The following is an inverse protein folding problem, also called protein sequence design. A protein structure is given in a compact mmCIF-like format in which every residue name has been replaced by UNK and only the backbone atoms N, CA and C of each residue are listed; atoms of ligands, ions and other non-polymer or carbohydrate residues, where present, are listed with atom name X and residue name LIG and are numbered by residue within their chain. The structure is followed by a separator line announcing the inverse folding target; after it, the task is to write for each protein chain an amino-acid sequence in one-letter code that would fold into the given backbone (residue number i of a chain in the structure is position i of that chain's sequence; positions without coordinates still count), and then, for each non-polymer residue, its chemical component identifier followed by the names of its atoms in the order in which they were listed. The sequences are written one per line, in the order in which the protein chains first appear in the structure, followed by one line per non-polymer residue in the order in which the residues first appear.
data_IF_451537379046
#
_entry.id   IF_451537379046
#
_cell.length_a   1.000
_cell.length_b   1.000
_cell.length_c   1.000
_cell.angle_alpha   90.00
_cell.angle_beta   90.00
_cell.angle_gamma   90.00
#
_symmetry.space_group_name_H-M   'P 1'
#
loop_
_entity.id
_entity.type
_entity.pdbx_description
1 polymer ?
#
# COMPACT_ATOMS: atom_id res chain seq x y z
N UNK A 1 -62.35 -38.28 39.62
CA UNK A 1 -61.39 -37.72 40.44
C UNK A 1 -59.96 -38.74 39.79
N UNK A 2 -59.64 -37.97 38.41
CA UNK A 2 -58.34 -36.92 38.83
C UNK A 2 -57.45 -38.06 39.28
N UNK A 3 -56.40 -37.90 38.70
CA UNK A 3 -55.59 -37.25 37.81
C UNK A 3 -54.19 -37.86 36.50
N UNK A 4 -54.15 -37.27 35.78
CA UNK A 4 -52.69 -37.52 34.76
C UNK A 4 -51.84 -36.99 35.48
N UNK A 5 -50.53 -36.91 35.19
CA UNK A 5 -49.32 -36.61 34.96
C UNK A 5 -48.02 -37.22 33.95
N UNK A 6 -47.82 -37.14 32.69
CA UNK A 6 -47.01 -37.35 32.27
C UNK A 6 -45.43 -36.68 32.47
N UNK A 7 -44.38 -36.91 32.74
CA UNK A 7 -43.40 -36.37 32.88
C UNK A 7 -42.32 -37.06 32.07
N UNK A 8 -42.00 -36.23 30.52
CA UNK A 8 -40.84 -36.26 29.46
C UNK A 8 -39.61 -35.23 30.10
N UNK A 9 -38.35 -36.00 29.10
CA UNK A 9 -36.85 -35.10 29.34
C UNK A 9 -36.14 -36.35 30.08
N UNK A 10 -34.56 -36.37 29.62
CA UNK A 10 -34.24 -35.89 28.20
C UNK A 10 -32.71 -36.63 27.96
N UNK A 11 -32.59 -36.81 26.54
CA UNK A 11 -31.60 -37.16 26.10
C UNK A 11 -30.63 -35.57 25.56
N UNK A 12 -29.90 -35.44 26.62
CA UNK A 12 -28.98 -34.81 25.98
C UNK A 12 -27.80 -35.12 25.22
N UNK A 13 -28.04 -35.70 24.16
CA UNK A 13 -26.76 -35.63 23.60
C UNK A 13 -26.33 -34.32 23.79
N UNK A 14 -24.44 -34.22 23.93
CA UNK A 14 -24.01 -33.19 24.02
C UNK A 14 -22.97 -32.93 22.95
N UNK A 15 -23.43 -32.24 21.83
CA UNK A 15 -23.31 -31.55 20.70
C UNK A 15 -22.09 -31.26 20.58
N UNK A 16 -21.19 -31.54 20.14
CA UNK A 16 -20.10 -30.63 20.41
C UNK A 16 -20.01 -29.57 19.30
N UNK A 17 -20.49 -28.49 20.61
CA UNK A 17 -20.20 -27.38 19.68
C UNK A 17 -18.72 -27.23 19.44
N UNK A 18 -19.05 -27.54 18.23
CA UNK A 18 -17.54 -26.62 16.90
C UNK A 18 -17.55 -25.13 17.56
N UNK A 19 -16.76 -24.93 18.37
CA UNK A 19 -16.33 -23.57 18.31
C UNK A 19 -15.93 -23.57 17.58
N UNK A 20 -15.98 -22.87 15.71
CA UNK A 20 -15.38 -22.25 15.55
C UNK A 20 -15.59 -20.65 15.63
N UNK A 21 -14.13 -20.98 16.58
CA UNK A 21 -13.19 -19.43 17.12
C UNK A 21 -13.11 -19.17 15.55
N UNK A 22 -14.49 -18.37 15.80
CA UNK A 22 -14.90 -16.97 14.16
C UNK A 22 -13.34 -16.03 14.15
N UNK A 23 -11.86 -16.13 13.30
CA UNK A 23 -11.16 -15.72 13.63
C UNK A 23 -11.89 -14.22 12.57
N UNK A 24 -11.58 -13.07 12.97
CA UNK A 24 -12.53 -11.99 12.44
C UNK A 24 -11.47 -11.19 11.86
N UNK A 25 -10.60 -11.27 11.89
CA UNK A 25 -9.14 -10.76 11.27
C UNK A 25 -7.80 -10.85 11.14
N UNK A 26 -6.81 -11.19 10.51
CA UNK A 26 -5.74 -11.89 10.83
C UNK A 26 -4.90 -10.93 10.43
N UNK A 27 -4.38 -10.90 11.98
CA UNK A 27 -2.70 -9.83 12.04
C UNK A 27 -1.92 -11.16 10.79
N UNK A 28 -0.99 -9.87 9.63
CA UNK A 28 0.16 -10.53 8.96
C UNK A 28 1.10 -9.96 9.41
N UNK A 29 1.77 -8.68 9.68
CA UNK A 29 2.43 -8.24 10.32
C UNK A 29 2.58 -7.09 11.20
N UNK A 30 3.37 -6.51 12.26
CA UNK A 30 3.57 -6.18 13.28
C UNK A 30 4.87 -4.72 12.65
N UNK A 31 4.66 -4.11 12.28
CA UNK A 31 5.72 -3.43 12.26
C UNK A 31 5.79 -1.46 12.32
N UNK A 32 6.73 -0.89 12.79
CA UNK A 32 6.44 0.73 13.68
C UNK A 32 5.73 1.02 14.70
N UNK A 33 5.36 0.27 14.80
CA UNK A 33 4.07 -0.20 15.77
C UNK A 33 2.79 -0.13 15.42
N UNK A 34 2.47 0.06 13.86
CA UNK A 34 1.20 -0.02 13.33
C UNK A 34 1.15 -1.87 13.11
N UNK A 35 -0.30 -2.20 13.07
CA UNK A 35 -0.94 -3.79 13.27
C UNK A 35 -1.29 -3.75 11.45
N UNK A 36 -0.56 -4.95 10.57
CA UNK A 36 -1.13 -4.84 9.12
C UNK A 36 -1.58 -6.49 9.04
N UNK A 37 -3.51 -6.30 8.66
CA UNK A 37 -4.40 -7.21 9.10
C UNK A 37 -4.19 -7.38 7.47
N UNK A 38 -5.24 -8.92 7.06
CA UNK A 38 -5.38 -9.26 5.69
C UNK A 38 -6.27 -8.57 5.47
N UNK A 39 -7.21 -7.73 6.31
CA UNK A 39 -8.60 -6.91 5.17
C UNK A 39 -7.03 -5.43 4.68
N UNK A 40 -5.99 -5.17 5.52
CA UNK A 40 -5.42 -4.26 4.59
C UNK A 40 -4.51 -4.70 3.62
N UNK A 41 -4.10 -5.64 3.22
CA UNK A 41 -3.69 -5.84 2.33
C UNK A 41 -4.22 -6.58 1.32
N UNK A 42 -5.53 -6.89 1.18
CA UNK A 42 -6.46 -6.81 0.61
C UNK A 42 -7.22 -5.65 -0.16
N UNK A 43 -7.09 -4.84 0.48
CA UNK A 43 -8.06 -3.49 0.43
C UNK A 43 -6.78 -2.26 -0.24
N UNK A 44 -5.30 -2.72 -0.21
CA UNK A 44 -4.48 -2.43 -0.56
C UNK A 44 -4.46 -2.52 -2.31
N UNK A 45 -4.71 -4.23 -2.45
CA UNK A 45 -4.88 -4.35 -3.69
C UNK A 45 -5.91 -4.25 -4.62
N UNK A 46 -7.21 -4.39 -4.16
CA UNK A 46 -8.39 -4.41 -4.38
C UNK A 46 -8.94 -2.97 -4.88
N UNK A 47 -8.64 -1.85 -4.10
CA UNK A 47 -8.61 -0.62 -4.26
C UNK A 47 -7.27 0.44 -5.10
N UNK A 48 -6.51 -0.93 -5.69
CA UNK A 48 -5.31 -0.33 -6.25
C UNK A 48 -4.21 0.83 -5.85
N UNK A 49 -4.36 0.92 -4.40
CA UNK A 49 -3.29 1.74 -4.04
C UNK A 49 -2.10 0.79 -3.57
N UNK A 50 -1.98 -0.26 -4.30
CA UNK A 50 -0.23 -0.59 -4.16
C UNK A 50 -0.88 -2.42 -5.25
N UNK A 51 -0.16 -2.17 -6.23
CA UNK A 51 0.09 -2.98 -7.34
C UNK A 51 1.30 -4.01 -6.91
N UNK A 52 0.94 -5.21 -6.83
CA UNK A 52 1.96 -6.17 -6.77
C UNK A 52 3.01 -6.70 -8.21
N UNK A 53 2.67 -6.48 -9.21
CA UNK A 53 3.13 -6.47 -10.31
C UNK A 53 2.74 -7.92 -10.65
N UNK A 54 4.04 -8.84 -11.46
CA UNK A 54 4.01 -10.03 -11.42
C UNK A 54 4.80 -10.94 -10.49
N UNK A 55 4.36 -10.57 -8.83
CA UNK A 55 5.13 -11.42 -7.86
C UNK A 55 4.47 -13.19 -8.25
N UNK A 56 5.28 -13.84 -8.03
CA UNK A 56 4.99 -14.83 -7.88
C UNK A 56 3.66 -14.98 -6.15
N UNK A 57 4.20 -14.46 -5.40
CA UNK A 57 3.13 -14.31 -4.47
C UNK A 57 2.68 -12.72 -4.39
N UNK A 58 1.80 -12.14 -4.92
CA UNK A 58 1.24 -11.33 -5.15
C UNK A 58 0.90 -10.64 -3.38
N UNK A 59 0.67 -11.57 -2.89
CA UNK A 59 -0.01 -11.17 -1.25
C UNK A 59 1.19 -10.35 -0.11
N UNK A 60 2.22 -11.54 -0.78
CA UNK A 60 3.34 -11.64 0.12
C UNK A 60 4.04 -10.08 -0.15
N UNK A 61 4.13 -9.59 -1.55
CA UNK A 61 4.76 -8.05 -2.05
C UNK A 61 4.20 -7.47 -1.53
N UNK A 62 2.30 -6.86 -1.65
CA UNK A 62 1.69 -6.13 -1.12
C UNK A 62 1.92 -6.02 0.53
N UNK A 63 2.12 -7.24 1.13
CA UNK A 63 2.59 -6.94 2.81
C UNK A 63 3.77 -6.49 2.97
N UNK A 64 4.47 -6.96 2.07
CA UNK A 64 6.00 -5.87 2.09
C UNK A 64 6.07 -4.62 1.75
N UNK A 65 5.23 -3.91 0.97
CA UNK A 65 5.18 -2.85 0.52
C UNK A 65 3.87 -1.98 1.74
N UNK A 66 3.34 -2.42 2.58
CA UNK A 66 2.15 -2.02 3.28
C UNK A 66 3.58 -2.02 4.93
N UNK A 67 4.65 -2.92 4.86
CA UNK A 67 5.59 -2.81 5.98
C UNK A 67 6.59 -1.39 5.86
N UNK A 68 6.49 -1.59 4.77
CA UNK A 68 7.94 -0.27 4.05
C UNK A 68 6.93 1.18 4.41
N UNK A 69 5.50 0.97 4.03
CA UNK A 69 4.86 2.37 4.72
C UNK A 69 4.55 2.45 6.22
N UNK A 70 4.24 1.62 6.74
CA UNK A 70 4.32 1.48 8.54
C UNK A 70 5.48 1.93 8.74
N UNK A 71 6.76 1.28 8.68
CA UNK A 71 8.04 2.07 9.12
C UNK A 71 8.36 3.72 8.58
N UNK A 72 7.77 3.69 7.36
CA UNK A 72 7.64 5.15 6.94
C UNK A 72 7.09 6.27 7.63
N UNK A 73 5.90 5.53 7.87
CA UNK A 73 4.82 6.31 8.59
C UNK A 73 5.09 6.96 10.26
N UNK A 74 6.14 5.58 10.45
CA UNK A 74 6.81 5.97 11.84
C UNK A 74 7.44 6.94 11.89
N UNK A 75 8.34 7.16 11.13
CA UNK A 75 9.10 8.21 11.45
C UNK A 75 8.29 9.67 10.68
N UNK A 76 7.54 9.61 9.87
CA UNK A 76 6.93 10.46 9.95
C UNK A 76 5.96 11.20 10.90
N UNK A 77 5.16 10.41 11.82
CA UNK A 77 4.66 10.81 13.06
C UNK A 77 5.52 11.12 14.03
N UNK A 78 6.73 10.85 14.16
CA UNK A 78 7.96 11.32 14.83
C UNK A 78 8.35 13.28 14.36
N UNK A 79 8.81 13.20 12.89
CA UNK A 79 9.19 14.22 12.26
C UNK A 79 7.49 15.49 12.53
N UNK A 80 6.27 15.03 12.22
CA UNK A 80 5.28 15.35 12.29
C UNK A 80 5.18 16.58 11.02
N UNK A 81 5.34 16.32 9.64
CA UNK A 81 5.00 17.54 8.31
C UNK A 81 3.65 17.83 8.59
N UNK A 82 3.56 19.13 8.14
CA UNK A 82 2.40 19.91 7.72
C UNK A 82 1.10 18.76 7.41
N UNK A 83 0.03 18.80 7.78
CA UNK A 83 -1.21 18.13 7.41
C UNK A 83 -1.68 18.74 5.74
N UNK A 84 -1.71 17.51 4.89
CA UNK A 84 -1.93 18.44 3.86
C UNK A 84 -3.61 18.62 3.77
N UNK A 85 -3.71 19.57 3.04
CA UNK A 85 -4.41 20.40 2.94
C UNK A 85 -6.29 19.61 2.19
N UNK A 86 -7.34 19.62 2.78
CA UNK A 86 -8.55 19.01 2.40
C UNK A 86 -8.63 19.04 1.09
N UNK A 87 -8.36 19.65 0.52
CA UNK A 87 -8.61 19.41 -1.18
C UNK A 87 -7.73 18.37 -1.91
N UNK A 88 -6.49 17.99 -1.12
CA UNK A 88 -5.59 17.50 -1.49
C UNK A 88 -6.21 15.72 -1.44
N UNK A 89 -6.67 15.85 -0.03
CA UNK A 89 -7.17 14.32 0.33
C UNK A 89 -8.44 14.05 -0.71
N UNK A 90 -9.25 15.24 -0.66
CA UNK A 90 -10.82 15.13 -1.66
C UNK A 90 -10.44 14.64 -2.99
N UNK A 91 -9.22 15.28 -4.26
CA UNK A 91 -8.16 14.97 -5.30
C UNK A 91 -7.83 13.22 -5.14
N UNK A 92 -7.25 12.87 -3.79
CA UNK A 92 -6.57 11.67 -3.90
C UNK A 92 -7.85 10.42 -4.12
N UNK A 93 -8.55 10.95 -2.78
CA UNK A 93 -10.59 10.23 -3.01
C UNK A 93 -11.04 9.55 -4.58
N UNK A 94 -11.00 11.11 -5.26
CA UNK A 94 -11.79 11.10 -6.51
C UNK A 94 -10.92 10.22 -7.12
N UNK A 95 -9.39 10.12 -7.09
CA UNK A 95 -8.33 9.17 -7.82
C UNK A 95 -8.56 7.55 -8.14
N UNK A 96 -8.95 7.14 -6.76
CA UNK A 96 -9.20 6.34 -6.48
C UNK A 96 -10.52 5.85 -6.98
N UNK A 97 -11.75 6.85 -7.05
CA UNK A 97 -13.10 6.59 -7.25
C UNK A 97 -12.83 6.17 -8.52
N UNK A 98 -12.09 7.10 -9.54
CA UNK A 98 -11.96 6.65 -11.06
C UNK A 98 -11.25 5.62 -11.33
N UNK A 99 -10.88 4.64 -10.66
CA UNK A 99 -9.95 3.46 -10.76
C UNK A 99 -11.21 2.36 -11.46
N UNK A 100 -12.42 3.09 -10.65
CA UNK A 100 -13.78 2.00 -10.55
C UNK A 100 -14.45 1.83 -11.88
N UNK A 101 -14.61 1.10 -12.74
CA UNK A 101 -16.13 1.59 -13.55
C UNK A 101 -17.54 1.70 -12.95
N UNK A 102 -17.78 1.72 -12.04
CA UNK A 102 -18.70 2.62 -11.19
C UNK A 102 -19.12 2.24 -9.64
N UNK A 103 -19.64 3.43 -9.29
CA UNK A 103 -19.50 3.46 -7.95
C UNK A 103 -20.03 2.31 -6.88
N UNK A 104 -20.87 1.41 -7.54
CA UNK A 104 -21.67 -0.12 -6.87
C UNK A 104 -20.37 -0.55 -6.93
N UNK A 105 -19.01 -0.31 -7.53
CA UNK A 105 -18.21 -1.27 -8.33
C UNK A 105 -16.94 -1.18 -6.46
N UNK A 106 -16.85 -0.17 -6.88
CA UNK A 106 -16.12 0.61 -5.50
C UNK A 106 -16.73 0.35 -4.17
N UNK A 107 -18.12 0.58 -3.82
CA UNK A 107 -18.78 0.07 -2.71
C UNK A 107 -18.32 -1.37 -2.18
N UNK A 108 -18.92 -1.97 -3.41
CA UNK A 108 -18.44 -3.68 -3.06
C UNK A 108 -17.04 -3.89 -2.98
N UNK A 109 -16.35 -3.38 -3.67
CA UNK A 109 -14.29 -3.61 -3.21
C UNK A 109 -14.28 -3.02 -1.46
N UNK A 110 -14.74 -2.11 -1.06
CA UNK A 110 -14.56 -1.46 0.05
C UNK A 110 -15.37 -2.49 1.02
N UNK A 111 -16.65 -2.90 0.72
CA UNK A 111 -17.37 -3.80 1.99
C UNK A 111 -16.86 -5.09 1.96
N UNK A 112 -16.17 -6.06 1.14
CA UNK A 112 -15.28 -7.03 0.92
C UNK A 112 -14.62 -6.86 2.00
N UNK A 113 -13.30 -5.54 2.09
CA UNK A 113 -12.87 -5.59 3.51
C UNK A 113 -12.74 -4.67 4.31
N UNK A 114 -14.25 -4.89 4.44
CA UNK A 114 -14.73 -3.64 5.91
C UNK A 114 -14.35 -2.58 5.65
N UNK A 115 -13.59 -1.68 4.76
CA UNK A 115 -13.24 -0.20 4.53
C UNK A 115 -14.53 0.63 4.52
N UNK A 116 -14.35 1.61 5.23
CA UNK A 116 -15.22 2.72 4.63
C UNK A 116 -14.74 4.24 4.24
N UNK A 117 -15.52 5.20 3.97
CA UNK A 117 -14.56 6.25 3.44
C UNK A 117 -14.06 6.88 4.26
N UNK A 118 -14.50 6.85 5.78
CA UNK A 118 -13.00 7.54 6.69
C UNK A 118 -11.79 6.90 6.37
N UNK A 119 -12.14 5.58 6.77
CA UNK A 119 -10.42 4.69 7.16
C UNK A 119 -9.78 4.87 5.26
N UNK A 120 -10.35 4.86 4.00
CA UNK A 120 -9.84 5.56 3.11
C UNK A 120 -9.49 6.87 2.87
N UNK A 121 -10.07 7.72 3.14
CA UNK A 121 -9.42 9.29 3.43
C UNK A 121 -8.41 9.04 4.23
N UNK A 122 -7.95 8.81 5.39
CA UNK A 122 -7.36 8.64 6.36
C UNK A 122 -5.88 7.92 5.75
N UNK A 123 -6.47 6.27 5.11
CA UNK A 123 -5.04 6.34 4.49
C UNK A 123 -4.51 7.04 3.59
N UNK A 124 -5.39 7.79 2.96
CA UNK A 124 -4.78 8.54 1.78
C UNK A 124 -4.05 9.79 2.18
N UNK A 125 -4.46 10.70 3.23
CA UNK A 125 -4.08 11.74 4.29
C UNK A 125 -2.62 11.18 4.34
N UNK A 126 -2.37 9.88 5.08
CA UNK A 126 -0.98 9.38 5.62
C UNK A 126 -0.40 9.23 4.34
N UNK A 127 -0.65 8.70 3.20
CA UNK A 127 0.35 8.85 2.33
C UNK A 127 0.50 9.98 1.44
N UNK A 128 -0.27 10.99 1.66
CA UNK A 128 0.07 11.96 1.35
C UNK A 128 1.39 13.12 2.52
N UNK A 129 1.09 12.08 3.57
CA UNK A 129 2.24 12.89 4.64
C UNK A 129 3.53 12.42 4.26
N UNK A 130 3.43 10.93 3.65
CA UNK A 130 4.70 10.14 3.36
C UNK A 130 5.32 10.84 2.20
N UNK A 131 4.19 11.20 1.35
CA UNK A 131 5.02 11.94 0.09
C UNK A 131 4.89 13.40 0.55
N UNK A 132 4.79 13.96 1.33
CA UNK A 132 5.55 15.40 1.75
C UNK A 132 6.74 15.60 2.21
N UNK A 133 7.04 14.36 3.17
CA UNK A 133 7.97 13.81 4.02
C UNK A 133 9.31 14.28 2.94
N UNK A 134 8.77 13.09 1.97
CA UNK A 134 9.93 12.14 0.88
C UNK A 134 10.41 13.82 0.04
N UNK A 135 9.61 14.67 -0.20
CA UNK A 135 10.29 15.66 -1.01
C UNK A 135 10.38 16.96 -0.17
N UNK A 136 10.54 16.90 1.17
CA UNK A 136 11.61 17.61 1.58
C UNK A 136 12.57 16.54 2.37
N UNK A 137 12.58 15.83 2.54
CA UNK A 137 13.90 14.79 3.18
C UNK A 137 14.94 14.51 1.91
N UNK A 138 14.66 14.32 0.85
CA UNK A 138 15.43 13.58 -0.27
C UNK A 138 15.55 15.11 -0.79
N UNK A 139 16.03 15.82 -0.95
CA UNK A 139 16.88 16.53 -2.16
C UNK A 139 17.84 15.76 -2.64
N UNK A 140 17.96 16.32 -4.15
CA UNK A 140 19.35 15.91 -4.71
C UNK A 140 19.49 16.95 -5.95
N UNK A 141 21.06 17.40 -6.09
CA UNK A 141 21.53 18.08 -6.65
C UNK A 141 20.70 18.02 -7.94
N UNK A 142 20.57 18.91 -8.74
CA UNK A 142 20.08 19.11 -10.67
C UNK A 142 21.71 18.46 -11.27
N UNK A 143 21.41 17.70 -12.32
CA UNK A 143 22.24 16.95 -13.06
C UNK A 143 22.85 18.12 -14.21
N UNK A 144 23.99 17.88 -14.45
CA UNK A 144 24.79 18.64 -14.92
C UNK A 144 24.58 18.66 -16.49
N UNK A 145 25.15 19.49 -17.83
CA UNK A 145 24.72 19.37 -19.42
C UNK A 145 25.36 18.03 -19.59
N UNK A 146 26.86 17.65 -18.86
CA UNK A 146 27.64 16.45 -19.83
C UNK A 146 26.72 15.04 -19.07
N UNK A 147 26.29 15.42 -17.70
CA UNK A 147 25.40 14.15 -17.56
C UNK A 147 23.61 13.89 -18.31
N UNK A 148 23.54 15.22 -18.42
CA UNK A 148 22.24 15.16 -19.42
C UNK A 148 22.80 14.35 -21.27
N UNK A 149 23.81 14.82 -21.41
CA UNK A 149 24.30 14.71 -23.03
C UNK A 149 24.83 12.71 -22.90
N UNK A 150 25.28 12.26 -21.86
CA UNK A 150 25.47 11.31 -21.58
C UNK A 150 24.12 10.27 -21.44
N UNK A 151 23.02 11.08 -20.75
CA UNK A 151 21.87 9.93 -20.32
C UNK A 151 21.39 10.09 -21.58
N UNK A 152 21.32 10.78 -22.37
CA UNK A 152 20.29 11.09 -24.17
C UNK A 152 20.97 9.94 -24.55
N UNK A 153 22.32 9.83 -24.75
CA UNK A 153 22.90 8.74 -25.52
C UNK A 153 23.06 7.56 -25.50
N UNK A 154 23.07 7.38 -23.91
CA UNK A 154 22.61 6.01 -23.55
C UNK A 154 21.36 5.31 -23.46
N UNK A 155 20.23 6.35 -23.80
CA UNK A 155 19.09 5.54 -23.65
C UNK A 155 18.35 6.15 -24.75
N UNK A 156 18.94 5.75 -25.57
CA UNK A 156 18.10 6.51 -27.63
C UNK A 156 16.55 5.60 -27.82
N UNK A 157 16.35 4.71 -26.96
CA UNK A 157 15.04 4.31 -27.17
C UNK A 157 13.70 4.74 -26.75
N UNK A 158 13.99 5.12 -24.96
CA UNK A 158 13.29 6.01 -24.31
C UNK A 158 12.68 7.14 -25.06
N UNK A 159 13.38 8.30 -26.37
CA UNK A 159 13.47 9.20 -26.46
C UNK A 159 12.96 8.98 -28.47
N UNK A 160 12.47 7.92 -28.61
CA UNK A 160 12.55 7.52 -29.66
C UNK A 160 10.75 7.43 -29.88
N UNK A 161 10.45 8.11 -30.50
CA UNK A 161 8.74 8.97 -30.87
C UNK A 161 8.21 8.33 -32.23
N UNK A 162 7.85 7.20 -32.55
CA UNK A 162 7.06 7.20 -34.23
C UNK A 162 8.55 6.53 -34.45
N UNK A 163 8.99 6.19 -34.52
CA UNK A 163 10.74 5.88 -34.99
C UNK A 163 11.54 6.45 -35.34
N UNK A 164 11.26 7.89 -34.83
CA UNK A 164 12.35 8.92 -34.53
C UNK A 164 12.36 9.42 -33.43
N UNK A 165 14.25 9.94 -33.48
CA UNK A 165 14.51 9.49 -32.24
C UNK A 165 14.09 11.79 -31.96
N UNK A 166 13.91 11.53 -30.78
CA UNK A 166 13.15 13.80 -30.45
C UNK A 166 14.55 14.17 -30.16
N UNK A 167 14.64 14.87 -30.51
CA UNK A 167 16.02 15.45 -30.24
C UNK A 167 16.48 16.32 -28.54
N UNK A 168 17.63 16.36 -28.53
CA UNK A 168 18.28 16.39 -27.13
C UNK A 168 17.51 17.67 -26.50
N UNK A 169 16.83 18.85 -27.20
CA UNK A 169 16.51 20.05 -26.98
C UNK A 169 14.76 19.82 -26.13
N UNK A 170 14.27 18.94 -27.10
CA UNK A 170 12.85 18.54 -26.93
C UNK A 170 12.68 17.50 -25.50
N UNK A 171 13.51 16.69 -25.22
CA UNK A 171 13.52 15.99 -24.26
C UNK A 171 14.54 16.30 -23.00
N UNK A 172 15.04 16.95 -23.30
CA UNK A 172 15.84 17.80 -21.88
C UNK A 172 15.12 17.85 -20.93
N UNK A 173 13.97 18.33 -20.30
CA UNK A 173 13.30 18.55 -19.44
C UNK A 173 12.98 17.00 -19.01
N UNK A 174 12.61 16.42 -19.78
CA UNK A 174 12.38 14.52 -19.17
C UNK A 174 13.45 13.96 -18.60
N UNK A 175 14.27 14.58 -19.05
CA UNK A 175 15.58 13.56 -18.80
C UNK A 175 16.24 13.90 -17.38
N UNK A 176 15.37 15.59 -17.34
CA UNK A 176 15.98 16.24 -15.84
C UNK A 176 15.38 15.38 -15.00
N UNK A 177 14.21 15.40 -15.36
CA UNK A 177 13.41 15.05 -14.14
C UNK A 177 13.10 13.20 -13.81
N UNK A 178 13.83 12.31 -14.92
CA UNK A 178 13.86 11.12 -14.46
C UNK A 178 14.98 10.60 -13.72
N UNK A 179 16.61 11.46 -13.96
CA UNK A 179 17.87 11.81 -13.51
C UNK A 179 17.61 12.19 -11.75
N UNK A 180 17.04 13.27 -11.52
CA UNK A 180 15.85 13.38 -10.10
C UNK A 180 14.92 12.56 -9.64
N UNK A 181 14.11 11.84 -10.23
CA UNK A 181 13.06 10.90 -9.71
C UNK A 181 13.92 9.42 -9.18
N UNK A 182 14.96 9.05 -10.34
CA UNK A 182 15.62 8.06 -9.87
C UNK A 182 16.36 7.88 -9.17
N UNK A 183 17.51 9.32 -8.69
CA UNK A 183 18.15 9.59 -7.58
C UNK A 183 17.58 9.71 -6.51
N UNK A 184 16.49 10.34 -6.51
CA UNK A 184 15.72 10.38 -4.72
C UNK A 184 15.04 8.74 -4.58
N UNK A 185 15.08 8.08 -5.44
CA UNK A 185 14.10 6.68 -5.41
C UNK A 185 15.54 6.08 -4.77
N UNK A 186 16.32 5.97 -5.51
CA UNK A 186 17.70 5.30 -4.96
C UNK A 186 17.65 5.62 -3.03
N UNK A 187 17.78 7.46 -2.67
CA UNK A 187 18.44 7.67 -1.73
C UNK A 187 16.50 7.11 -0.83
N UNK A 188 15.88 6.89 -0.90
CA UNK A 188 14.74 6.31 -0.49
C UNK A 188 14.61 4.96 -0.14
N UNK A 189 15.06 4.23 -1.30
CA UNK A 189 15.08 2.44 -1.30
C UNK A 189 16.28 2.22 -0.02
N UNK A 190 17.44 2.87 -0.20
CA UNK A 190 18.66 2.61 0.95
C UNK A 190 18.00 2.67 2.12
N UNK A 191 17.61 4.06 2.11
CA UNK A 191 16.59 4.30 3.81
C UNK A 191 15.72 3.36 4.53
N UNK A 192 15.34 2.78 3.64
CA UNK A 192 13.88 2.16 3.98
C UNK A 192 14.52 0.72 4.17
N UNK A 193 15.68 0.57 3.38
CA UNK A 193 16.35 -1.06 3.56
C UNK A 193 17.36 -0.87 5.09
N UNK A 194 17.77 0.66 5.60
CA UNK A 194 17.97 0.88 6.83
C UNK A 194 16.95 0.77 7.90
N UNK A 195 15.77 1.13 7.53
CA UNK A 195 14.57 1.03 8.35
C UNK A 195 14.66 -0.72 8.84
N UNK A 196 13.85 -1.13 7.89
CA UNK A 196 13.38 -2.51 7.95
C UNK A 196 15.00 -3.16 9.04
N UNK A 197 16.36 -2.63 8.84
CA UNK A 197 17.28 -3.57 9.44
C UNK A 197 17.51 -3.43 10.98
N UNK A 198 16.95 -2.32 11.36
CA UNK A 198 16.15 -1.27 12.56
C UNK A 198 15.39 -1.76 13.30
N UNK A 199 14.40 -1.86 12.40
CA UNK A 199 13.31 -2.06 13.31
C UNK A 199 12.51 -3.37 13.65
N UNK A 200 11.92 -3.35 14.92
CA UNK A 200 11.22 -4.31 15.19
C UNK A 200 9.88 -5.01 14.22
N UNK A 201 10.09 -6.08 13.71
CA UNK A 201 9.36 -6.26 12.77
C UNK A 201 8.91 -7.76 12.93
N UNK A 202 7.47 -8.11 13.13
CA UNK A 202 6.89 -9.31 13.67
C UNK A 202 5.80 -9.75 12.48
N UNK A 203 7.07 -10.50 11.38
CA UNK A 203 6.59 -10.94 10.22
C UNK A 203 5.29 -12.44 10.82
N UNK A 204 4.23 -12.20 10.81
CA UNK A 204 3.31 -13.73 10.48
C UNK A 204 2.63 -14.22 9.27
N UNK A 205 3.29 -13.68 8.07
CA UNK A 205 2.81 -13.93 7.10
C UNK A 205 3.25 -15.40 6.97
N UNK A 206 2.93 -16.47 6.23
CA UNK A 206 2.84 -17.58 5.76
C UNK A 206 2.52 -18.26 4.09
N UNK A 207 3.29 -18.42 3.73
CA UNK A 207 2.49 -18.47 2.20
C UNK A 207 1.76 -20.40 1.47
N UNK A 208 1.00 -20.23 1.07
CA UNK A 208 0.86 -22.00 1.00
C UNK A 208 1.10 -21.95 -0.55
N UNK A 209 1.77 -21.08 -1.52
CA UNK A 209 2.35 -21.27 -2.90
C UNK A 209 3.47 -22.01 -2.57
N UNK A 210 3.13 -23.48 -2.58
CA UNK A 210 4.51 -24.47 -2.13
C UNK A 210 4.19 -25.71 -1.65
N UNK A 211 2.53 -26.07 -1.20
CA UNK A 211 2.14 -27.06 -1.15
C UNK A 211 1.05 -27.72 -2.41
#
# INVERSE_FOLDING_TARGET
MLGASLMAGGARAAAAADEIDEIIDRVLAVAGGYLIMQSDVMAARDLGLVSPGNASDPTREVLSRLIDRALVLAEVDRYAPPEPAADLVDRAVQAVRDRFATPQAMVLAMARVGMDDTHLRETLRQDLRIRAYYDQRFTVAPPGDEELGRYYREHPDTFTRNGALASFADVRQDIIQTILADRRRTLADEWIAGLRRRADIVDRYSSSVGK
#
